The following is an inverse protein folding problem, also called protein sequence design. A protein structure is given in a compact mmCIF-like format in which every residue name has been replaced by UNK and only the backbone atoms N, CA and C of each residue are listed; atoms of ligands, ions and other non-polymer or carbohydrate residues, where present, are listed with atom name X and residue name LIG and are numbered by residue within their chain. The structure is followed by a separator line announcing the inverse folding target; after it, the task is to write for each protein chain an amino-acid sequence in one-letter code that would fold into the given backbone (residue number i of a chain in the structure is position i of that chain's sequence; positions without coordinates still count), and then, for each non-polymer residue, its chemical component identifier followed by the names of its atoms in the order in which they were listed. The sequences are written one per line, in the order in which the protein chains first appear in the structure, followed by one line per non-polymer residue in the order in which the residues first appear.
data_IF_787200888526
#
_entry.id   IF_787200888526
#
_cell.length_a   1.000
_cell.length_b   1.000
_cell.length_c   1.000
_cell.angle_alpha   90.00
_cell.angle_beta   90.00
_cell.angle_gamma   90.00
#
_symmetry.space_group_name_H-M   'P 1'
#
loop_
_entity.id
_entity.type
_entity.pdbx_description
1 polymer ?
#
# COMPACT_ATOMS: atom_id res chain seq x y z
N UNK A 1 11.23 2.22 -9.11
CA UNK A 1 10.37 2.00 -9.53
C UNK A 1 9.36 3.56 -9.68
N UNK A 2 9.85 4.34 -9.19
CA UNK A 2 9.49 5.82 -9.87
C UNK A 2 9.50 6.35 -11.18
N UNK A 3 9.92 5.31 -12.24
CA UNK A 3 9.78 5.80 -13.75
C UNK A 3 8.63 4.81 -14.19
N UNK A 4 7.67 4.10 -13.71
CA UNK A 4 6.91 3.80 -14.26
C UNK A 4 5.31 3.68 -14.45
N UNK A 5 4.90 5.27 -13.44
CA UNK A 5 3.54 5.42 -13.18
C UNK A 5 3.13 6.70 -13.46
N UNK A 6 4.30 7.40 -13.95
CA UNK A 6 3.79 9.01 -14.59
C UNK A 6 3.71 8.52 -16.07
N UNK A 7 3.01 7.58 -16.29
CA UNK A 7 3.35 7.42 -17.59
C UNK A 7 2.31 7.81 -19.23
N UNK A 8 1.54 9.04 -18.43
CA UNK A 8 1.08 9.25 -20.22
C UNK A 8 1.19 10.93 -19.87
N UNK A 9 0.60 11.79 -19.05
CA UNK A 9 1.31 13.06 -18.97
C UNK A 9 2.58 13.40 -18.47
N UNK A 10 3.23 12.92 -17.70
CA UNK A 10 4.64 12.89 -17.72
C UNK A 10 5.25 12.36 -18.81
N UNK A 11 4.49 11.10 -19.76
CA UNK A 11 5.08 10.97 -20.93
C UNK A 11 5.02 11.49 -21.94
N UNK A 12 3.99 12.42 -22.08
CA UNK A 12 3.95 13.87 -22.83
C UNK A 12 4.72 14.88 -22.42
N UNK A 13 4.67 15.15 -21.44
CA UNK A 13 5.70 16.35 -20.50
C UNK A 13 7.18 15.65 -21.38
N UNK A 14 7.33 14.55 -21.10
CA UNK A 14 8.73 14.43 -21.60
C UNK A 14 8.76 13.99 -23.10
N UNK A 15 8.39 13.64 -23.93
CA UNK A 15 7.38 13.38 -25.21
C UNK A 15 7.77 15.00 -25.76
N UNK A 16 7.06 16.24 -25.39
CA UNK A 16 7.21 17.41 -25.66
C UNK A 16 8.51 18.20 -25.00
N UNK A 17 9.26 17.59 -24.47
CA UNK A 17 10.74 18.33 -23.72
C UNK A 17 11.67 17.56 -24.90
N UNK A 18 11.45 16.70 -24.82
CA UNK A 18 12.26 15.81 -25.69
C UNK A 18 12.51 16.34 -27.24
N UNK A 19 10.88 16.40 -27.65
CA UNK A 19 10.89 17.19 -28.81
C UNK A 19 11.16 18.57 -28.92
N UNK A 20 11.02 19.35 -27.86
CA UNK A 20 11.60 20.65 -27.56
C UNK A 20 12.78 20.91 -27.68
N UNK A 21 13.81 19.91 -27.42
CA UNK A 21 15.14 19.64 -28.00
C UNK A 21 15.23 19.74 -29.76
N UNK A 22 14.16 18.98 -29.87
CA UNK A 22 14.22 18.17 -31.29
C UNK A 22 14.08 19.83 -32.21
N UNK A 23 13.14 20.03 -31.84
CA UNK A 23 12.11 22.02 -32.33
C UNK A 23 13.14 22.93 -32.36
N UNK A 24 14.21 22.92 -31.03
CA UNK A 24 15.10 23.74 -31.51
C UNK A 24 16.45 23.39 -32.49
N UNK A 25 16.44 22.60 -33.05
CA UNK A 25 17.10 22.98 -34.60
C UNK A 25 16.28 22.99 -35.62
N UNK A 26 15.21 23.07 -35.06
CA UNK A 26 13.95 23.20 -37.04
C UNK A 26 13.44 23.98 -36.94
N UNK A 27 13.25 25.57 -35.95
CA UNK A 27 12.59 26.79 -35.66
C UNK A 27 11.23 26.41 -35.41
N UNK A 28 10.52 25.14 -34.91
CA UNK A 28 9.08 25.55 -35.32
C UNK A 28 8.80 26.01 -33.51
N UNK A 29 7.37 26.97 -33.43
CA UNK A 29 6.98 27.26 -32.51
C UNK A 29 6.31 26.45 -31.53
N UNK A 30 6.45 26.99 -30.00
CA UNK A 30 6.18 25.42 -29.63
C UNK A 30 4.51 25.77 -29.33
N UNK A 31 4.15 27.18 -29.59
CA UNK A 31 2.31 27.51 -29.60
C UNK A 31 1.55 26.66 -30.26
N UNK A 32 2.26 26.63 -31.46
CA UNK A 32 1.71 25.69 -32.93
C UNK A 32 2.03 24.14 -32.63
N UNK A 33 2.54 23.69 -31.90
CA UNK A 33 2.48 22.32 -31.62
C UNK A 33 1.93 21.75 -30.54
N UNK A 34 1.73 22.94 -29.51
CA UNK A 34 0.19 22.42 -28.54
C UNK A 34 -0.84 22.78 -29.26
N UNK A 35 -0.64 23.50 -29.92
CA UNK A 35 -2.51 23.65 -30.97
C UNK A 35 -2.70 22.73 -31.42
N UNK A 36 -1.71 21.86 -32.09
CA UNK A 36 -1.16 20.77 -33.16
C UNK A 36 -1.78 19.03 -32.61
N UNK A 37 -1.52 19.34 -31.42
CA UNK A 37 -1.29 18.34 -30.32
C UNK A 37 -3.22 18.51 -30.25
N UNK A 38 -3.65 19.39 -29.37
CA UNK A 38 -4.44 19.72 -29.47
C UNK A 38 -6.28 19.32 -30.34
N UNK A 39 -5.78 20.25 -31.28
CA UNK A 39 -6.66 19.52 -32.02
C UNK A 39 -6.62 18.48 -33.18
N UNK A 40 -5.55 17.64 -32.73
CA UNK A 40 -5.36 15.99 -33.10
C UNK A 40 -6.41 15.37 -32.14
N UNK A 41 -6.19 16.04 -30.68
CA UNK A 41 -7.18 15.54 -29.62
C UNK A 41 -8.49 15.64 -30.17
N UNK A 42 -9.17 16.06 -30.81
CA UNK A 42 -10.38 16.41 -31.22
C UNK A 42 -10.92 15.84 -32.44
N UNK A 43 -10.07 15.02 -33.00
CA UNK A 43 -10.12 14.47 -34.25
C UNK A 43 -10.91 12.91 -33.34
N UNK A 44 -11.91 12.42 -34.31
CA UNK A 44 -12.13 10.63 -34.19
C UNK A 44 -11.22 9.53 -34.45
N UNK A 45 -11.27 8.53 -33.09
CA UNK A 45 -10.10 7.57 -33.69
C UNK A 45 -10.76 6.19 -34.38
N UNK A 46 -10.24 6.11 -35.71
CA UNK A 46 -10.16 5.61 -36.63
C UNK A 46 -10.52 6.32 -38.07
N UNK A 47 -11.12 7.55 -38.06
CA UNK A 47 -11.59 8.21 -38.95
C UNK A 47 -9.97 8.32 -40.13
N UNK A 48 -10.26 8.86 -41.27
CA UNK A 48 -8.87 8.57 -42.58
C UNK A 48 -9.04 10.22 -42.59
N UNK A 49 -8.01 11.22 -41.83
CA UNK A 49 -7.79 12.47 -42.33
C UNK A 49 -6.93 12.91 -43.28
N UNK A 50 -7.04 14.00 -44.25
CA UNK A 50 -5.97 14.22 -45.40
C UNK A 50 -5.00 14.78 -44.92
N UNK A 51 -3.78 14.22 -45.65
CA UNK A 51 -2.72 14.90 -45.02
C UNK A 51 -2.26 16.43 -45.56
N UNK A 52 -3.30 16.82 -47.04
CA UNK A 52 -3.32 17.83 -48.01
C UNK A 52 -3.51 18.78 -46.80
N UNK A 53 -4.08 18.90 -46.31
CA UNK A 53 -5.14 19.85 -45.04
C UNK A 53 -3.93 20.27 -43.96
N UNK A 54 -3.05 19.89 -44.13
CA UNK A 54 -1.92 20.26 -43.17
C UNK A 54 -0.76 21.18 -43.53
N UNK A 55 -0.22 22.06 -42.67
CA UNK A 55 1.19 22.55 -43.16
C UNK A 55 2.15 21.70 -43.46
N UNK A 56 3.36 22.34 -43.63
CA UNK A 56 4.72 22.04 -44.35
C UNK A 56 4.98 21.22 -42.78
N UNK A 57 5.03 22.33 -41.64
CA UNK A 57 5.93 21.96 -40.49
C UNK A 57 4.79 20.69 -40.12
N UNK A 58 3.61 20.76 -40.29
CA UNK A 58 2.32 19.97 -38.85
C UNK A 58 2.60 18.42 -40.16
N UNK A 59 3.26 18.44 -40.83
CA UNK A 59 3.63 16.99 -41.80
C UNK A 59 4.46 16.39 -41.28
N UNK A 60 5.45 17.26 -41.26
CA UNK A 60 6.66 16.68 -40.49
C UNK A 60 6.48 16.40 -39.12
N UNK A 61 5.50 16.93 -37.92
CA UNK A 61 5.28 16.75 -36.86
C UNK A 61 4.05 15.42 -36.96
N UNK A 62 3.94 15.23 -37.93
CA UNK A 62 2.53 13.87 -38.18
C UNK A 62 3.52 12.70 -38.28
N UNK A 63 4.78 13.13 -39.01
CA UNK A 63 5.46 11.39 -39.12
C UNK A 63 6.14 11.61 -38.19
N UNK A 64 6.50 11.98 -36.94
CA UNK A 64 7.44 11.87 -35.57
C UNK A 64 5.70 11.35 -34.96
N UNK A 65 4.71 11.78 -34.79
CA UNK A 65 3.62 11.50 -33.92
C UNK A 65 3.03 9.71 -34.08
N UNK A 66 3.59 9.67 -35.39
CA UNK A 66 3.34 8.41 -35.84
C UNK A 66 4.74 7.55 -35.54
N UNK A 67 5.75 7.87 -35.68
CA UNK A 67 6.59 7.10 -34.78
C UNK A 67 6.09 6.78 -33.62
N UNK A 68 6.37 7.35 -32.63
CA UNK A 68 5.24 7.59 -31.21
C UNK A 68 3.90 6.67 -31.50
N UNK A 69 3.61 6.17 -32.55
CA UNK A 69 1.99 5.32 -32.86
C UNK A 69 1.00 6.51 -32.53
N UNK A 70 0.55 7.55 -32.25
CA UNK A 70 -0.31 8.18 -32.14
C UNK A 70 -1.03 8.83 -33.34
N UNK A 71 -0.80 8.45 -34.31
CA UNK A 71 -1.53 8.34 -35.54
C UNK A 71 -0.84 7.24 -36.51
N UNK A 72 -1.63 6.81 -37.24
CA UNK A 72 -1.05 5.83 -38.42
C UNK A 72 -1.43 6.90 -39.57
N UNK A 73 -0.07 6.24 -40.40
CA UNK A 73 0.00 6.94 -41.78
C UNK A 73 -0.60 6.18 -42.79
N UNK A 74 -1.40 6.31 -43.43
CA UNK A 74 -1.90 5.23 -44.51
C UNK A 74 -1.36 5.99 -46.66
N UNK A 75 -0.91 5.44 -47.53
CA UNK A 75 -0.62 5.91 -48.52
C UNK A 75 -1.45 5.09 -49.47
N UNK A 76 -2.23 5.86 -50.29
CA UNK A 76 -2.90 5.83 -51.67
C UNK A 76 -1.95 5.98 -52.91
N UNK A 77 -2.68 5.51 -53.80
CA UNK A 77 -1.93 5.89 -55.57
C UNK A 77 -2.09 7.14 -55.89
N UNK A 78 -2.46 8.15 -54.76
CA UNK A 78 -2.40 9.40 -55.20
C UNK A 78 -2.72 10.50 -53.69
N UNK A 79 -3.60 9.94 -52.89
CA UNK A 79 -3.82 10.38 -51.53
C UNK A 79 -3.16 9.68 -50.51
N UNK A 80 -2.61 11.24 -49.42
CA UNK A 80 -2.28 9.97 -48.41
C UNK A 80 -2.67 10.56 -47.42
N UNK A 81 -3.41 9.72 -45.87
CA UNK A 81 -4.38 9.83 -45.54
C UNK A 81 -3.25 9.93 -43.72
N UNK A 82 -4.21 10.44 -42.66
CA UNK A 82 -3.47 9.90 -41.67
C UNK A 82 -4.88 9.61 -40.80
N UNK A 83 -4.37 8.60 -39.82
CA UNK A 83 -5.34 7.86 -38.96
C UNK A 83 -5.16 8.09 -37.37
N UNK A 84 -6.27 8.88 -36.57
CA UNK A 84 -5.45 9.09 -35.21
C UNK A 84 -5.80 7.76 -34.39
N UNK A 85 -5.07 7.42 -33.65
CA UNK A 85 -5.11 6.39 -32.58
C UNK A 85 -5.67 6.36 -31.36
N UNK A 86 -6.53 5.69 -30.73
CA UNK A 86 -7.14 5.80 -29.05
C UNK A 86 -5.71 6.89 -28.51
N UNK A 87 -4.68 6.89 -28.48
CA UNK A 87 -3.80 7.31 -27.98
C UNK A 87 -3.75 8.51 -27.86
N UNK A 88 -3.69 9.03 -29.41
CA UNK A 88 -3.82 10.51 -29.23
C UNK A 88 -5.09 11.29 -29.31
N UNK A 89 -6.32 10.42 -28.96
CA UNK A 89 -7.60 11.00 -28.60
C UNK A 89 -7.90 11.21 -27.31
N UNK A 90 -6.80 10.07 -26.42
CA UNK A 90 -6.89 10.31 -24.91
C UNK A 90 -5.67 11.01 -24.48
N UNK A 91 -5.07 12.13 -25.59
CA UNK A 91 -4.05 13.08 -25.02
C UNK A 91 -4.65 14.16 -24.28
N UNK A 92 -6.03 14.27 -24.53
CA UNK A 92 -6.61 15.74 -23.67
C UNK A 92 -7.44 14.86 -22.69
N UNK A 93 -7.89 13.87 -22.59
CA UNK A 93 -8.79 13.73 -21.05
C UNK A 93 -8.09 13.31 -20.12
N UNK A 94 -6.88 13.09 -20.23
CA UNK A 94 -6.03 13.10 -18.91
C UNK A 94 -6.27 14.27 -18.17
N UNK A 95 -6.49 15.22 -18.75
CA UNK A 95 -6.95 17.00 -18.20
C UNK A 95 -7.81 16.49 -17.46
N UNK A 96 -8.74 16.05 -17.91
CA UNK A 96 -10.39 16.04 -17.68
C UNK A 96 -11.11 14.94 -16.30
N UNK A 97 -10.21 13.73 -16.74
CA UNK A 97 -10.80 12.34 -15.67
C UNK A 97 -10.45 12.62 -14.49
N UNK A 98 -10.56 13.90 -13.55
CA UNK A 98 -10.32 13.56 -12.38
C UNK A 98 -11.77 13.22 -11.48
N UNK A 99 -12.18 12.52 -12.47
CA UNK A 99 -13.71 12.12 -11.74
C UNK A 99 -13.78 10.84 -11.37
N UNK A 100 -14.00 10.09 -9.70
CA UNK A 100 -14.43 9.39 -9.36
C UNK A 100 -15.23 8.00 -9.87
N UNK A 101 -13.81 7.47 -10.09
CA UNK A 101 -14.17 5.72 -9.85
C UNK A 101 -13.89 5.43 -7.90
N UNK A 102 -14.35 4.92 -7.51
CA UNK A 102 -13.27 4.06 -6.38
C UNK A 102 -12.68 3.50 -6.59
N UNK A 103 -11.78 4.33 -7.20
CA UNK A 103 -9.99 3.37 -7.38
C UNK A 103 -9.00 3.57 -6.57
N UNK A 104 -8.47 2.58 -6.06
CA UNK A 104 -7.69 2.57 -5.00
C UNK A 104 -6.59 3.17 -5.32
N UNK A 105 -5.72 4.03 -4.65
CA UNK A 105 -4.58 5.15 -4.37
C UNK A 105 -3.53 4.81 -3.92
N UNK A 106 -3.33 3.53 -2.76
CA UNK A 106 -2.68 3.05 -2.33
C UNK A 106 -1.49 2.26 -2.95
N UNK A 107 0.06 2.44 -3.20
CA UNK A 107 0.82 1.43 -3.33
C UNK A 107 1.78 0.86 -2.34
N UNK A 108 1.57 0.17 -2.05
CA UNK A 108 2.80 -0.34 -0.89
C UNK A 108 3.77 -1.54 -1.42
N UNK A 109 5.26 -0.84 -1.25
CA UNK A 109 6.36 -1.62 -2.07
C UNK A 109 6.72 -2.73 -0.39
N UNK A 110 7.64 -3.70 -0.99
CA UNK A 110 8.82 -4.88 -0.01
C UNK A 110 8.99 -4.22 0.90
N UNK A 111 9.56 -3.27 0.74
CA UNK A 111 10.56 -2.10 1.58
C UNK A 111 9.75 -1.03 2.61
N UNK A 112 8.39 -1.22 2.96
CA UNK A 112 7.63 -0.63 3.61
C UNK A 112 7.57 0.95 3.38
N UNK A 113 7.92 1.11 2.00
CA UNK A 113 7.59 2.23 1.66
C UNK A 113 5.81 2.20 1.26
N UNK A 114 5.12 3.75 1.33
CA UNK A 114 3.81 3.52 0.72
C UNK A 114 3.87 4.81 -0.19
N UNK A 115 3.59 4.91 -1.20
CA UNK A 115 2.64 6.08 -2.02
C UNK A 115 1.32 5.58 -2.34
N UNK A 116 0.57 7.06 -2.19
CA UNK A 116 -0.52 7.48 -2.17
C UNK A 116 -1.30 8.68 -2.90
N UNK A 117 -1.58 8.44 -4.26
CA UNK A 117 -2.01 8.80 -4.99
C UNK A 117 -3.39 9.94 -5.02
N UNK A 118 -3.20 11.03 -3.69
CA UNK A 118 -4.47 11.72 -3.88
C UNK A 118 -3.76 12.94 -3.02
N UNK A 119 -4.78 14.43 -3.51
CA UNK A 119 -4.85 15.74 -3.02
C UNK A 119 -5.79 15.76 -1.79
N UNK A 120 -5.97 14.64 -1.29
CA UNK A 120 -7.11 14.27 -0.08
C UNK A 120 -6.20 14.60 0.96
N UNK A 121 -6.88 15.95 1.94
CA UNK A 121 -6.24 15.75 3.07
C UNK A 121 -6.92 14.83 3.88
N UNK A 122 -8.03 14.25 4.10
CA UNK A 122 -8.44 13.73 4.88
C UNK A 122 -7.50 12.18 4.32
N UNK A 123 -7.52 11.67 3.08
CA UNK A 123 -6.35 10.58 2.89
C UNK A 123 -5.24 10.64 3.23
N UNK A 124 -4.20 12.15 3.50
CA UNK A 124 -3.04 12.19 4.18
C UNK A 124 -3.41 11.37 5.82
N UNK A 125 -4.06 12.33 6.08
CA UNK A 125 -4.50 12.18 7.79
C UNK A 125 -5.20 10.79 8.16
N UNK A 126 -5.75 9.90 7.15
CA UNK A 126 -5.68 8.57 8.01
C UNK A 126 -4.40 7.87 7.06
N UNK A 127 -3.45 8.00 6.62
CA UNK A 127 -2.75 7.61 6.45
C UNK A 127 -1.45 7.91 7.67
N UNK A 128 -1.58 8.74 8.27
CA UNK A 128 -0.47 9.52 9.28
C UNK A 128 -1.24 8.60 10.51
N UNK A 129 -2.53 8.04 10.78
CA UNK A 129 -2.45 6.97 11.88
C UNK A 129 -1.58 5.89 12.07
N UNK A 130 -1.15 5.44 11.07
CA UNK A 130 -0.22 4.19 11.02
C UNK A 130 0.68 4.39 10.08
N UNK A 131 0.99 5.44 9.64
CA UNK A 131 2.48 5.39 8.55
C UNK A 131 3.02 6.67 8.97
N UNK A 132 4.27 7.35 8.60
CA UNK A 132 5.37 8.33 9.25
C UNK A 132 5.30 8.55 7.39
N UNK A 133 4.58 9.88 7.26
CA UNK A 133 4.55 10.45 5.75
C UNK A 133 6.03 11.08 5.93
N UNK A 134 6.70 11.19 5.28
CA UNK A 134 8.00 11.76 4.42
C UNK A 134 7.72 12.82 4.04
N UNK A 135 6.92 12.84 2.72
CA UNK A 135 6.44 14.15 2.32
C UNK A 135 5.21 14.03 1.01
N UNK A 136 4.93 15.16 1.02
CA UNK A 136 3.71 15.61 0.63
C UNK A 136 3.76 16.11 -0.82
N UNK A 137 3.41 15.54 -1.95
CA UNK A 137 3.45 16.47 -3.55
C UNK A 137 1.97 17.01 -3.59
N UNK A 138 1.38 17.91 -4.51
CA UNK A 138 0.22 17.83 -5.01
C UNK A 138 -0.99 16.80 -5.07
N UNK A 139 -0.34 15.73 -5.61
CA UNK A 139 -0.86 14.69 -5.97
C UNK A 139 -0.47 13.25 -5.66
N UNK A 140 0.30 13.29 -4.86
CA UNK A 140 1.36 12.16 -3.93
C UNK A 140 1.42 12.48 -2.69
N UNK A 141 1.32 11.36 -1.18
CA UNK A 141 1.68 11.40 -0.45
C UNK A 141 2.64 9.97 -0.50
N UNK A 142 4.31 10.76 0.20
CA UNK A 142 5.04 9.40 0.38
C UNK A 142 5.11 9.40 1.78
N UNK A 143 5.55 7.97 1.95
CA UNK A 143 4.99 7.42 3.52
C UNK A 143 6.16 6.27 3.64
N UNK A 144 6.36 6.16 4.43
CA UNK A 144 6.86 4.82 5.37
C UNK A 144 6.42 4.20 6.38
N UNK A 145 5.76 2.55 6.43
CA UNK A 145 5.51 1.82 7.72
C UNK A 145 6.31 1.36 8.42
N UNK A 146 6.48 2.15 9.52
CA UNK A 146 7.39 1.90 10.70
C UNK A 146 7.27 1.22 12.00
N UNK A 147 7.94 0.60 12.33
CA UNK A 147 7.70 -0.16 13.57
C UNK A 147 7.10 1.27 15.06
N UNK A 148 7.47 2.25 15.35
CA UNK A 148 6.87 3.46 15.47
C UNK A 148 5.70 3.87 15.63
N UNK A 149 4.95 4.08 14.45
CA UNK A 149 4.27 4.55 13.42
C UNK A 149 3.14 3.40 13.92
N UNK A 150 3.49 2.43 13.66
CA UNK A 150 2.16 0.92 13.85
C UNK A 150 2.30 0.97 15.77
N UNK A 151 2.89 1.24 16.48
CA UNK A 151 3.24 1.07 18.01
C UNK A 151 2.41 2.32 18.11
N UNK A 152 2.09 2.99 17.59
CA UNK A 152 1.80 4.45 18.19
C UNK A 152 0.14 4.00 17.60
N UNK A 153 -0.07 3.78 16.38
CA UNK A 153 -1.58 3.03 15.90
C UNK A 153 -2.34 2.19 16.78
N UNK A 154 -1.33 1.18 17.25
CA UNK A 154 -1.83 0.15 18.21
C UNK A 154 -2.11 0.48 19.65
N UNK A 155 -1.68 1.58 20.21
CA UNK A 155 -1.41 2.16 21.57
C UNK A 155 -3.26 2.64 21.02
N UNK A 156 -3.58 3.65 19.84
CA UNK A 156 -4.35 4.34 19.93
C UNK A 156 -5.67 3.40 19.27
N UNK A 157 -5.74 2.01 19.63
CA UNK A 157 -6.91 1.26 18.87
C UNK A 157 -6.85 0.27 17.83
N UNK A 158 -6.03 0.66 16.78
CA UNK A 158 -6.26 0.74 15.17
C UNK A 158 -5.04 -0.77 15.36
N UNK A 159 -6.31 -1.78 14.87
CA UNK A 159 -5.42 -3.13 15.29
C UNK A 159 -4.88 -3.20 13.61
N UNK A 160 -3.78 -4.47 13.53
CA UNK A 160 -2.91 -4.70 12.22
C UNK A 160 -4.17 -5.53 11.53
N UNK A 161 -4.92 -6.31 11.84
CA UNK A 161 -5.91 -6.27 10.40
C UNK A 161 -6.95 -4.92 9.56
N UNK A 162 -7.35 -3.91 10.87
CA UNK A 162 -7.65 -3.13 10.07
C UNK A 162 -6.62 -2.32 9.09
N UNK A 163 -5.51 -2.38 9.56
CA UNK A 163 -4.34 -1.26 9.13
C UNK A 163 -4.44 -2.05 7.61
N UNK A 164 -4.06 -3.62 7.29
CA UNK A 164 -3.95 -4.76 6.40
C UNK A 164 -4.89 -4.30 5.74
N UNK A 165 -6.28 -4.25 6.04
CA UNK A 165 -7.52 -4.38 5.05
C UNK A 165 -7.98 -3.33 4.52
N UNK A 166 -7.40 -1.81 5.37
CA UNK A 166 -7.76 -0.50 4.24
C UNK A 166 -6.28 -0.78 3.16
N UNK A 167 -5.20 -1.19 3.77
CA UNK A 167 -4.26 -1.37 2.57
C UNK A 167 -5.03 -2.06 1.34
N UNK A 168 -5.24 -3.05 1.31
CA UNK A 168 -5.96 -4.35 0.36
C UNK A 168 -6.83 -3.46 0.18
N UNK A 169 -7.81 -2.43 0.25
CA UNK A 169 -9.30 -1.99 -0.09
C UNK A 169 -9.03 -0.89 -0.62
N UNK A 170 -7.88 -0.12 -0.21
CA UNK A 170 -7.58 1.16 -1.25
C UNK A 170 -5.94 0.58 -1.91
N UNK A 171 -6.02 -0.45 -2.52
CA UNK A 171 -4.92 -0.40 -3.09
C UNK A 171 -4.99 0.12 -5.02
N UNK A 172 -3.90 0.49 -5.50
CA UNK A 172 -3.96 0.60 -6.88
C UNK A 172 -4.71 -0.19 -7.25
N UNK A 173 -5.40 0.31 -8.66
CA UNK A 173 -6.13 -0.79 -9.45
C UNK A 173 -4.87 -1.67 -10.17
N UNK A 174 -4.01 -1.18 -11.00
CA UNK A 174 -2.81 -2.36 -11.71
C UNK A 174 -2.12 -3.00 -10.33
N UNK A 175 -2.18 -3.00 -8.74
CA UNK A 175 -2.08 -3.59 -7.79
C UNK A 175 -2.56 -4.32 -7.54
N UNK A 176 -4.03 -3.70 -7.26
CA UNK A 176 -5.09 -4.90 -6.70
C UNK A 176 -5.28 -5.98 -7.66
N UNK A 177 -4.95 -6.05 -8.98
CA UNK A 177 -5.02 -6.91 -9.96
C UNK A 177 -4.21 -8.12 -9.53
N UNK A 178 -3.20 -7.54 -9.22
CA UNK A 178 -2.31 -9.04 -8.32
C UNK A 178 -2.75 -9.21 -6.76
N UNK A 179 -2.36 -10.98 -7.00
CA UNK A 179 -2.97 -11.05 -5.52
C UNK A 179 -1.72 -12.03 -4.81
N UNK A 180 -1.43 -11.42 -3.93
CA UNK A 180 -1.66 -10.03 -3.08
C UNK A 180 -1.57 -8.95 -3.49
N UNK A 181 -2.21 -8.34 -3.43
CA UNK A 181 -2.52 -6.94 -3.64
C UNK A 181 -1.68 -5.99 -2.53
N UNK A 182 -1.03 -6.43 -1.59
CA UNK A 182 -0.08 -5.68 -0.56
C UNK A 182 0.92 -7.15 -0.51
N UNK A 183 2.22 -6.63 -0.68
CA UNK A 183 3.12 -7.62 -0.11
C UNK A 183 2.86 -8.68 1.16
N UNK A 184 3.39 -9.75 1.14
CA UNK A 184 3.04 -10.86 2.30
C UNK A 184 4.25 -10.37 3.30
N UNK A 185 5.29 -10.01 2.96
CA UNK A 185 6.06 -9.56 3.98
C UNK A 185 5.97 -8.21 4.65
N UNK A 186 5.22 -7.27 4.33
CA UNK A 186 4.58 -6.65 4.97
C UNK A 186 3.57 -6.62 5.78
N UNK A 187 2.63 -7.51 5.53
CA UNK A 187 1.50 -7.99 5.90
C UNK A 187 1.61 -8.59 7.20
N UNK A 188 2.46 -9.17 6.99
CA UNK A 188 3.10 -10.49 8.18
C UNK A 188 3.74 -9.72 9.17
N UNK A 189 4.47 -8.47 8.87
CA UNK A 189 4.97 -8.14 9.63
C UNK A 189 4.58 -6.84 10.41
N UNK A 190 3.75 -6.48 9.72
CA UNK A 190 2.54 -5.45 10.60
C UNK A 190 1.70 -6.72 11.59
N UNK A 191 1.50 -7.81 11.25
CA UNK A 191 1.23 -8.58 12.55
C UNK A 191 1.96 -8.48 13.62
N UNK A 192 3.26 -9.49 13.37
CA UNK A 192 4.33 -9.61 14.09
C UNK A 192 4.25 -8.52 15.19
N UNK A 193 4.24 -7.40 14.78
CA UNK A 193 4.45 -6.03 15.72
C UNK A 193 3.24 -5.93 16.42
N UNK A 194 1.93 -5.88 16.18
CA UNK A 194 1.18 -5.78 17.27
C UNK A 194 1.15 -6.81 17.98
N UNK A 195 1.38 -8.34 17.72
CA UNK A 195 1.74 -9.50 18.48
C UNK A 195 2.91 -9.25 19.81
N UNK A 196 3.82 -8.75 19.22
CA UNK A 196 4.97 -8.05 19.98
C UNK A 196 4.54 -7.18 20.95
N UNK A 197 3.39 -6.22 21.11
CA UNK A 197 3.27 -5.41 22.07
C UNK A 197 2.37 -6.26 23.12
N UNK A 198 1.38 -7.13 22.71
CA UNK A 198 0.67 -7.98 23.55
C UNK A 198 1.73 -9.39 24.37
N UNK A 199 2.80 -9.38 24.05
CA UNK A 199 3.80 -10.43 24.28
C UNK A 199 3.36 -10.65 25.98
N UNK A 200 2.81 -9.65 26.75
CA UNK A 200 2.79 -9.96 28.50
C UNK A 200 1.23 -10.30 28.55
N UNK A 201 0.92 -11.42 28.87
CA UNK A 201 -0.21 -12.00 29.19
C UNK A 201 -0.45 -11.98 31.44
N UNK A 202 -1.09 -11.12 31.60
CA UNK A 202 -1.10 -11.33 33.41
C UNK A 202 -2.04 -12.30 33.92
N UNK A 203 -1.90 -13.44 34.63
CA UNK A 203 -2.44 -14.26 35.31
C UNK A 203 -2.68 -14.38 36.51
N UNK A 204 -3.79 -13.90 37.37
CA UNK A 204 -3.72 -13.78 38.73
C UNK A 204 -3.53 -15.34 39.42
N UNK A 205 -2.55 -15.44 40.01
CA UNK A 205 -2.32 -16.41 40.59
C UNK A 205 -1.51 -16.77 42.46
N UNK A 206 -1.49 -17.05 43.14
CA UNK A 206 -1.00 -17.52 44.44
C UNK A 206 0.11 -18.32 44.15
N UNK A 207 1.70 -18.30 45.19
CA UNK A 207 2.73 -18.59 45.65
C UNK A 207 2.56 -19.22 47.06
N UNK A 208 2.95 -20.68 46.74
CA UNK A 208 3.00 -21.42 47.24
C UNK A 208 4.09 -21.65 48.74
N UNK A 209 5.01 -21.16 49.07
CA UNK A 209 5.85 -21.56 49.87
C UNK A 209 6.07 -22.53 51.33
N UNK A 210 6.98 -22.73 51.52
CA UNK A 210 7.40 -23.44 53.09
C UNK A 210 6.35 -24.49 53.26
N UNK A 211 6.52 -25.71 52.25
CA UNK A 211 6.02 -27.14 52.44
C UNK A 211 7.00 -27.37 53.46
N UNK A 212 6.41 -28.22 54.56
CA UNK A 212 6.41 -28.63 55.65
C UNK A 212 7.36 -30.26 55.46
N UNK A 213 6.83 -30.67 54.31
CA UNK A 213 7.88 -32.03 53.95
C UNK A 213 7.73 -32.09 52.09
N UNK A 214 8.72 -33.05 51.35
CA UNK A 214 8.56 -33.06 50.32
C UNK A 214 7.31 -33.56 49.89
N UNK A 215 6.94 -34.49 50.02
CA UNK A 215 5.77 -35.44 49.86
C UNK A 215 4.84 -34.57 49.85
N UNK A 216 4.44 -33.92 50.89
CA UNK A 216 3.27 -32.75 51.37
C UNK A 216 3.65 -31.97 49.53
N UNK A 217 4.44 -31.42 49.35
CA UNK A 217 4.79 -30.76 48.00
C UNK A 217 4.58 -31.24 46.55
N UNK A 218 4.57 -32.51 46.62
CA UNK A 218 4.26 -33.80 45.84
C UNK A 218 3.04 -33.75 45.14
N UNK A 219 2.60 -33.71 46.68
CA UNK A 219 0.77 -34.39 46.64
C UNK A 219 -0.14 -32.77 46.16
N UNK A 220 0.57 -31.87 46.88
CA UNK A 220 -0.16 -30.30 46.28
C UNK A 220 0.45 -30.10 45.21
N UNK A 221 1.40 -30.17 44.23
CA UNK A 221 1.88 -30.31 43.13
C UNK A 221 0.73 -31.22 41.88
N UNK A 222 0.80 -32.29 42.22
CA UNK A 222 -0.22 -33.49 41.23
C UNK A 222 -1.48 -32.90 42.02
N UNK A 223 -2.04 -32.55 42.56
CA UNK A 223 -3.16 -31.72 43.09
C UNK A 223 -3.41 -30.35 42.01
N UNK A 224 -2.69 -29.91 41.69
CA UNK A 224 -2.79 -28.64 40.95
C UNK A 224 -2.73 -28.77 39.68
N UNK A 225 -1.87 -29.51 39.21
CA UNK A 225 -1.64 -30.58 37.58
C UNK A 225 -3.17 -30.97 37.20
N UNK A 226 -3.88 -31.83 38.54
CA UNK A 226 -4.83 -32.64 37.86
C UNK A 226 -6.23 -31.39 37.65
N UNK A 227 -6.05 -30.56 38.39
CA UNK A 227 -6.63 -29.08 38.02
C UNK A 227 -6.76 -28.25 37.02
N UNK A 228 -5.43 -28.51 36.43
CA UNK A 228 -5.07 -27.60 35.51
C UNK A 228 -4.49 -26.33 36.13
N UNK A 229 -4.35 -26.20 37.07
CA UNK A 229 -4.09 -24.66 37.79
C UNK A 229 -2.66 -24.51 38.11
N UNK A 230 -1.75 -25.59 37.96
CA UNK A 230 -0.26 -25.66 38.07
C UNK A 230 0.42 -24.15 36.89
N UNK A 231 0.95 -23.30 37.68
CA UNK A 231 1.64 -22.32 36.30
C UNK A 231 3.05 -22.57 36.50
N UNK A 232 3.79 -22.91 37.84
CA UNK A 232 5.14 -23.14 38.16
C UNK A 232 5.39 -23.54 39.17
N UNK A 233 6.50 -24.59 39.25
CA UNK A 233 7.36 -25.36 40.12
C UNK A 233 8.45 -25.30 40.18
N UNK A 234 9.19 -25.32 41.15
CA UNK A 234 10.66 -25.58 41.98
C UNK A 234 10.44 -26.32 42.76
N UNK A 235 10.84 -27.74 42.44
CA UNK A 235 11.19 -28.56 43.10
C UNK A 235 12.39 -29.12 44.21
N UNK A 236 13.16 -28.28 43.91
CA UNK A 236 14.22 -28.11 44.98
C UNK A 236 14.42 -26.56 45.76
N UNK A 237 13.66 -26.09 45.75
CA UNK A 237 13.10 -24.84 46.65
C UNK A 237 11.68 -25.42 47.27
N UNK A 238 10.84 -26.40 47.04
CA UNK A 238 9.50 -26.95 46.94
C UNK A 238 8.84 -25.32 47.26
N UNK A 239 8.43 -24.82 45.96
CA UNK A 239 7.77 -23.57 45.71
C UNK A 239 7.13 -23.89 44.65
N UNK A 240 5.71 -23.19 44.48
CA UNK A 240 5.11 -23.39 43.63
C UNK A 240 3.91 -22.33 43.38
N UNK A 241 3.73 -21.97 42.03
CA UNK A 241 2.45 -20.91 41.90
C UNK A 241 1.40 -21.43 40.76
N UNK A 242 0.46 -21.10 41.58
CA UNK A 242 -1.11 -21.49 40.86
C UNK A 242 -2.00 -20.85 40.26
N UNK A 243 -2.85 -20.69 39.59
CA UNK A 243 -4.00 -19.86 39.37
C UNK A 243 -4.90 -19.59 40.15
N UNK A 244 -5.82 -18.35 40.60
CA UNK A 244 -6.03 -17.92 41.44
C UNK A 244 -7.47 -18.60 41.83
N UNK A 245 -8.18 -19.47 40.58
CA UNK A 245 -9.14 -20.00 40.27
C UNK A 245 -9.36 -21.71 41.17
N UNK A 246 -8.11 -21.88 41.07
CA UNK A 246 -7.76 -23.32 42.01
C UNK A 246 -7.37 -23.25 43.84
N UNK A 247 -7.10 -21.87 44.09
CA UNK A 247 -6.78 -21.42 45.37
C UNK A 247 -7.67 -21.88 46.50
N UNK A 248 -8.76 -21.70 46.36
CA UNK A 248 -10.09 -22.30 47.35
C UNK A 248 -9.78 -23.68 47.63
N UNK A 249 -9.64 -24.56 46.33
CA UNK A 249 -9.41 -26.01 46.43
C UNK A 249 -8.30 -26.03 46.77
N UNK A 250 -7.02 -25.51 46.19
CA UNK A 250 -5.68 -26.24 46.98
C UNK A 250 -5.73 -26.05 48.51
N UNK A 251 -6.22 -24.97 49.30
CA UNK A 251 -6.42 -24.47 50.37
C UNK A 251 -6.74 -25.65 51.30
N UNK A 252 -7.91 -26.25 50.78
CA UNK A 252 -8.99 -27.31 51.58
C UNK A 252 -8.23 -28.80 51.54
N UNK A 253 -7.73 -28.87 50.11
CA UNK A 253 -6.84 -30.26 50.29
C UNK A 253 -5.25 -29.93 51.32
N UNK A 254 -4.61 -29.34 51.43
CA UNK A 254 -3.15 -28.61 52.27
C UNK A 254 -4.07 -28.61 53.70
N UNK A 255 -5.52 -28.31 54.02
CA UNK A 255 -5.63 -28.65 55.07
C UNK A 255 -5.88 -29.76 55.63
N UNK A 256 -6.87 -30.71 54.82
CA UNK A 256 -6.60 -32.13 54.72
C UNK A 256 -5.49 -32.87 55.29
N UNK A 257 -4.49 -32.65 54.53
CA UNK A 257 -3.13 -33.06 54.73
C UNK A 257 -2.46 -32.67 56.22
N UNK A 258 -2.89 -31.94 56.89
CA UNK A 258 -2.20 -31.22 58.29
C UNK A 258 -2.64 -32.30 59.31
N UNK A 259 -3.89 -33.08 58.96
CA UNK A 259 -4.43 -34.04 60.29
C UNK A 259 -3.89 -35.31 60.49
#
# INVERSE_FOLDING_TARGET
MQLFFCHFVARLFILCSDFHVLVQEQGVDQADLIAFLLELSFHTPGEAYSLDTLTDDQTTMIKDLADLGLVKLQKGRKESWFIPTKLATNLSVSLTDSSSRKQGFVVVETNFRMYAYSSSKLHCEILRLFARVEYQLPNLIVGAITKESLYNAFENGITAEQIVTFLQQNAHPRVAEKIPSVPENVTDQIRLWETDLNRVEMTPAHFYDEFPSRDVFEAASDFARMHNGLLWEDAKKMRMVVKAEIHMLMREHLRGQNK
#
